data_IF_524642175332
#
_entry.id   IF_524642175332
#
_cell.length_a   1.000
_cell.length_b   1.000
_cell.length_c   1.000
_cell.angle_alpha   90.00
_cell.angle_beta   90.00
_cell.angle_gamma   90.00
#
_symmetry.space_group_name_H-M   'P 1'
#
loop_
_entity.id
_entity.type
_entity.pdbx_description
1 polymer ?
#
# COMPACT_ATOMS: atom_id res chain seq x y z
N UNK A 1 -25.72 -46.63 51.68
CA UNK A 1 -25.39 -47.99 50.70
C UNK A 1 -24.78 -47.59 49.71
N UNK A 2 -23.47 -48.08 49.56
CA UNK A 2 -23.33 -49.10 48.53
C UNK A 2 -22.93 -48.73 46.78
N UNK A 3 -21.91 -49.12 46.71
CA UNK A 3 -20.47 -49.09 47.25
C UNK A 3 -19.22 -48.65 46.26
N UNK A 4 -17.98 -48.20 46.77
CA UNK A 4 -16.49 -48.83 46.07
C UNK A 4 -16.80 -49.80 44.98
N UNK A 5 -15.62 -49.26 44.28
CA UNK A 5 -14.11 -49.21 44.41
C UNK A 5 -13.51 -50.09 43.09
N UNK A 6 -12.67 -49.24 42.42
CA UNK A 6 -11.40 -49.61 42.19
C UNK A 6 -10.56 -48.20 41.23
N UNK A 7 -9.07 -47.84 42.19
CA UNK A 7 -8.11 -47.99 40.94
C UNK A 7 -7.54 -49.68 40.69
N UNK A 8 -6.28 -49.86 40.11
CA UNK A 8 -4.65 -49.87 40.47
C UNK A 8 -3.75 -48.67 39.68
N UNK A 9 -2.75 -48.74 40.79
CA UNK A 9 -1.50 -48.37 39.98
C UNK A 9 -0.39 -48.78 39.10
N UNK A 10 0.62 -48.79 38.56
CA UNK A 10 2.00 -49.03 38.88
C UNK A 10 2.25 -49.67 37.08
N UNK A 11 3.72 -49.89 37.04
CA UNK A 11 5.19 -48.78 37.10
C UNK A 11 5.60 -48.89 35.47
N UNK A 12 6.96 -48.38 35.46
CA UNK A 12 8.00 -48.74 34.54
C UNK A 12 7.50 -48.50 33.26
N UNK A 13 9.37 -47.38 33.28
CA UNK A 13 10.57 -48.20 33.15
C UNK A 13 11.38 -47.71 31.92
N UNK A 14 12.26 -46.29 31.60
CA UNK A 14 13.77 -46.77 32.11
C UNK A 14 14.14 -46.65 30.91
N UNK A 15 15.51 -45.94 30.71
CA UNK A 15 16.07 -45.93 29.09
C UNK A 15 16.88 -44.34 29.17
N UNK A 16 17.94 -44.17 29.77
CA UNK A 16 18.85 -43.63 29.00
C UNK A 16 19.97 -44.43 28.40
N UNK A 17 21.07 -43.67 27.69
CA UNK A 17 22.10 -42.90 27.61
C UNK A 17 22.47 -42.40 25.83
N UNK A 18 23.66 -41.42 26.10
CA UNK A 18 24.22 -41.73 24.82
C UNK A 18 24.10 -40.37 23.63
N UNK A 19 24.62 -39.49 23.26
CA UNK A 19 26.14 -39.51 22.64
C UNK A 19 26.86 -38.44 23.27
N UNK A 20 27.87 -38.36 23.79
CA UNK A 20 29.14 -36.76 23.83
C UNK A 20 29.93 -37.12 23.03
N UNK A 21 30.07 -36.13 21.75
CA UNK A 21 31.11 -35.77 21.68
C UNK A 21 31.87 -34.80 21.63
N UNK A 22 32.56 -34.78 22.64
CA UNK A 22 33.46 -33.18 22.58
C UNK A 22 34.69 -33.35 21.33
N UNK A 23 34.46 -31.30 20.78
CA UNK A 23 35.89 -30.99 20.87
C UNK A 23 36.76 -31.34 20.34
N UNK A 24 37.11 -30.91 19.40
CA UNK A 24 38.55 -30.24 18.88
C UNK A 24 38.18 -29.39 17.82
N UNK A 25 38.82 -27.91 18.24
CA UNK A 25 39.05 -26.78 17.44
C UNK A 25 40.23 -26.85 16.86
N UNK A 26 40.58 -26.61 15.56
CA UNK A 26 41.43 -26.00 14.94
C UNK A 26 41.04 -25.04 13.94
N UNK A 27 41.43 -23.49 14.36
CA UNK A 27 41.23 -22.21 13.39
C UNK A 27 42.26 -22.91 11.95
N UNK A 28 41.72 -22.35 10.79
CA UNK A 28 42.20 -21.25 9.95
C UNK A 28 41.48 -21.25 8.90
N UNK A 29 40.95 -20.59 7.97
CA UNK A 29 40.56 -20.20 6.57
C UNK A 29 39.17 -19.35 6.21
N UNK A 30 39.37 -18.35 6.41
CA UNK A 30 38.21 -17.20 6.03
C UNK A 30 38.90 -16.28 4.66
N UNK A 31 38.52 -17.50 3.68
CA UNK A 31 38.32 -17.08 2.51
C UNK A 31 37.09 -16.41 2.25
N UNK A 32 36.99 -15.05 1.82
CA UNK A 32 35.84 -14.41 2.04
C UNK A 32 35.21 -14.75 0.21
N UNK A 33 33.80 -14.76 -0.01
CA UNK A 33 33.51 -14.91 -1.14
C UNK A 33 33.06 -13.41 -1.23
N UNK A 34 33.90 -12.57 -2.21
CA UNK A 34 33.69 -11.55 -2.79
C UNK A 34 31.93 -11.61 -3.03
N UNK A 35 31.36 -10.76 -2.07
CA UNK A 35 29.88 -10.20 -2.00
C UNK A 35 30.16 -9.29 -3.30
N UNK A 36 29.64 -10.04 -4.52
CA UNK A 36 28.91 -9.69 -6.15
C UNK A 36 28.10 -8.59 -5.78
N UNK A 37 27.92 -7.04 -5.55
CA UNK A 37 26.91 -6.55 -5.59
C UNK A 37 26.68 -6.43 -7.21
N UNK A 38 25.96 -7.48 -7.47
CA UNK A 38 25.29 -7.31 -8.55
C UNK A 38 24.85 -5.60 -9.17
N UNK A 39 25.44 -5.98 -10.74
CA UNK A 39 24.95 -4.18 -11.21
C UNK A 39 23.78 -3.56 -10.73
N UNK A 40 23.96 -2.06 -10.06
CA UNK A 40 22.80 -1.63 -9.61
C UNK A 40 22.02 -1.91 -10.64
N UNK A 41 20.50 -1.55 -10.66
CA UNK A 41 19.51 -1.72 -11.43
C UNK A 41 19.86 -0.57 -12.59
N UNK A 42 20.23 0.63 -12.05
CA UNK A 42 20.64 1.73 -13.24
C UNK A 42 21.30 1.20 -14.22
N UNK A 43 22.55 0.21 -13.99
CA UNK A 43 23.70 -0.29 -15.19
C UNK A 43 23.17 -1.49 -15.99
N UNK A 44 21.91 -2.16 -15.31
CA UNK A 44 21.05 -2.92 -15.46
C UNK A 44 19.93 -2.26 -16.91
N UNK A 45 19.64 -1.41 -16.64
CA UNK A 45 18.63 -0.14 -17.62
C UNK A 45 19.35 0.12 -18.55
N UNK A 46 20.66 0.58 -18.61
CA UNK A 46 21.55 1.11 -19.78
C UNK A 46 21.87 0.39 -20.43
N UNK A 47 21.86 -0.98 -20.13
CA UNK A 47 22.31 -2.04 -21.16
C UNK A 47 21.67 -2.50 -21.55
N UNK A 48 20.26 -2.29 -21.35
CA UNK A 48 18.89 -3.20 -22.39
C UNK A 48 18.74 -2.05 -23.57
N UNK A 49 18.71 -3.04 -24.78
CA UNK A 49 18.66 -2.38 -26.13
C UNK A 49 17.08 -1.88 -25.92
N UNK A 50 17.07 -0.58 -26.86
CA UNK A 50 15.65 -0.01 -27.36
C UNK A 50 14.33 -1.41 -27.97
N UNK A 51 15.03 -2.29 -27.97
CA UNK A 51 13.17 -3.31 -28.52
C UNK A 51 12.80 -3.73 -27.47
N UNK A 52 13.96 -4.56 -26.42
CA UNK A 52 13.29 -4.82 -25.15
C UNK A 52 12.83 -4.24 -24.03
N UNK A 53 13.39 -2.61 -24.00
CA UNK A 53 12.52 -1.41 -23.07
C UNK A 53 11.15 -1.58 -23.85
N UNK A 54 10.75 -1.29 -24.91
CA UNK A 54 10.01 -1.27 -25.50
C UNK A 54 8.69 -2.40 -24.99
N UNK A 55 8.88 -3.75 -24.98
CA UNK A 55 8.12 -4.81 -24.23
C UNK A 55 8.07 -4.84 -23.00
N UNK A 56 8.82 -4.18 -22.16
CA UNK A 56 8.78 -3.67 -20.54
C UNK A 56 7.33 -3.00 -20.86
N UNK A 57 7.55 -1.83 -21.22
CA UNK A 57 6.72 -0.84 -21.51
C UNK A 57 5.59 -0.65 -21.73
N UNK A 58 5.48 -2.23 -22.22
CA UNK A 58 4.35 -2.66 -23.23
C UNK A 58 3.24 -3.44 -22.62
N UNK A 59 4.17 -3.74 -21.66
CA UNK A 59 3.20 -4.72 -20.31
C UNK A 59 1.74 -4.27 -19.93
N UNK A 60 1.56 -5.32 -19.75
CA UNK A 60 0.04 -5.00 -19.19
C UNK A 60 -0.15 -4.02 -18.29
N UNK A 61 -0.53 -3.51 -18.06
CA UNK A 61 -0.57 -2.55 -16.91
C UNK A 61 -1.23 -2.93 -15.34
N UNK A 62 -2.00 -4.39 -15.28
CA UNK A 62 -2.61 -4.55 -14.22
C UNK A 62 -1.76 -5.99 -14.17
N UNK A 63 -1.91 -6.37 -14.73
CA UNK A 63 -1.02 -8.07 -14.63
C UNK A 63 0.32 -8.29 -14.65
N UNK A 64 0.91 -7.32 -15.30
CA UNK A 64 2.58 -7.15 -15.66
C UNK A 64 2.89 -8.39 -16.79
N UNK A 65 1.79 -8.06 -17.57
CA UNK A 65 2.27 -9.64 -18.85
C UNK A 65 2.92 -8.97 -19.70
N UNK A 66 3.42 -9.89 -19.99
CA UNK A 66 4.27 -9.44 -21.42
C UNK A 66 3.87 -9.80 -22.60
N UNK A 67 4.25 -9.18 -24.16
CA UNK A 67 3.79 -9.52 -24.67
C UNK A 67 5.28 -8.95 -25.78
N UNK A 68 5.16 -10.24 -26.74
CA UNK A 68 6.48 -10.02 -27.49
C UNK A 68 7.18 -11.19 -27.95
N UNK A 69 8.31 -11.22 -29.09
CA UNK A 69 8.94 -12.33 -29.60
C UNK A 69 9.32 -13.39 -28.76
N UNK A 70 9.44 -14.76 -28.45
CA UNK A 70 10.03 -15.61 -27.72
C UNK A 70 11.51 -14.86 -27.39
N UNK A 71 12.53 -14.84 -28.07
CA UNK A 71 13.79 -14.06 -27.89
C UNK A 71 13.56 -12.78 -26.91
N UNK A 72 12.93 -12.13 -27.08
CA UNK A 72 12.62 -10.68 -25.90
C UNK A 72 12.21 -11.27 -25.14
N UNK A 73 11.31 -12.62 -25.33
CA UNK A 73 11.03 -12.56 -23.94
C UNK A 73 12.12 -13.66 -22.79
N UNK A 74 12.51 -14.53 -23.43
CA UNK A 74 13.83 -15.26 -22.96
C UNK A 74 14.37 -14.15 -22.61
N UNK A 75 15.04 -13.03 -23.49
CA UNK A 75 16.22 -11.80 -22.74
C UNK A 75 16.12 -11.30 -21.62
N UNK A 76 14.17 -11.25 -21.32
CA UNK A 76 14.27 -10.21 -19.99
C UNK A 76 14.42 -11.75 -19.09
N UNK A 77 13.90 -12.58 -19.20
CA UNK A 77 14.13 -13.97 -18.13
C UNK A 77 15.20 -13.84 -17.80
N UNK A 78 16.26 -13.95 -19.01
CA UNK A 78 18.12 -14.28 -18.64
C UNK A 78 18.15 -13.10 -17.96
N UNK A 79 18.20 -12.00 -17.96
CA UNK A 79 18.31 -10.64 -17.20
C UNK A 79 17.58 -10.48 -15.99
N UNK A 80 16.76 -11.27 -15.36
CA UNK A 80 15.81 -11.44 -14.61
C UNK A 80 14.76 -10.83 -13.56
N UNK A 81 14.30 -9.85 -15.07
CA UNK A 81 13.44 -8.95 -15.72
C UNK A 81 11.62 -9.43 -15.89
N UNK A 82 11.70 -10.76 -16.22
CA UNK A 82 11.17 -11.44 -16.25
C UNK A 82 10.67 -12.52 -15.89
N UNK A 83 9.68 -13.21 -15.50
CA UNK A 83 9.47 -14.85 -15.30
C UNK A 83 8.59 -15.67 -16.14
N UNK A 84 8.55 -17.22 -16.10
CA UNK A 84 7.61 -17.26 -17.06
C UNK A 84 6.69 -18.16 -15.81
N UNK A 85 5.55 -18.21 -16.05
CA UNK A 85 4.58 -18.82 -15.35
C UNK A 85 4.48 -20.44 -15.81
N UNK A 86 4.40 -20.74 -14.56
CA UNK A 86 4.58 -22.70 -14.42
C UNK A 86 3.24 -22.97 -14.81
N UNK A 87 2.41 -22.59 -15.04
CA UNK A 87 0.77 -23.32 -15.19
C UNK A 87 1.02 -22.66 -16.72
N UNK A 88 0.30 -23.57 -17.49
CA UNK A 88 -0.12 -23.49 -18.99
C UNK A 88 -1.68 -22.29 -18.65
N UNK A 89 -1.45 -21.57 -19.29
CA UNK A 89 -0.63 -20.77 -21.28
C UNK A 89 0.45 -20.55 -20.52
N UNK A 90 1.25 -20.71 -20.53
CA UNK A 90 2.55 -20.40 -19.81
C UNK A 90 3.14 -18.32 -20.12
N UNK A 91 2.23 -17.78 -19.86
CA UNK A 91 3.08 -16.44 -19.75
C UNK A 91 3.92 -15.60 -19.10
N UNK A 92 4.29 -15.07 -19.49
CA UNK A 92 5.51 -14.09 -19.25
C UNK A 92 5.65 -12.77 -18.19
N UNK A 93 5.64 -12.15 -17.19
CA UNK A 93 5.27 -11.43 -16.31
C UNK A 93 6.32 -10.90 -15.64
N UNK A 94 6.32 -9.47 -15.69
CA UNK A 94 7.50 -8.77 -15.13
C UNK A 94 7.56 -9.58 -13.79
N UNK A 95 8.73 -9.01 -13.28
CA UNK A 95 9.41 -9.20 -11.72
C UNK A 95 9.33 -8.05 -11.06
N UNK A 96 9.14 -7.67 -9.77
CA UNK A 96 9.55 -6.68 -9.34
C UNK A 96 10.44 -5.84 -9.40
N UNK A 97 12.07 -6.40 -10.16
CA UNK A 97 12.94 -5.72 -11.07
C UNK A 97 12.49 -5.05 -12.47
N UNK A 98 11.47 -6.17 -12.78
CA UNK A 98 11.17 -5.12 -14.11
C UNK A 98 10.10 -3.87 -13.98
N UNK A 99 9.44 -4.11 -13.02
CA UNK A 99 8.57 -2.79 -12.48
C UNK A 99 9.01 -1.83 -12.15
N UNK A 100 10.08 -2.07 -11.50
CA UNK A 100 11.14 -1.15 -10.82
C UNK A 100 11.70 -0.48 -12.43
N UNK A 101 12.51 -0.94 -13.08
CA UNK A 101 12.78 -0.50 -14.18
C UNK A 101 11.63 0.54 -15.30
N UNK A 102 10.53 -0.25 -15.84
CA UNK A 102 9.66 0.52 -16.48
C UNK A 102 9.21 2.02 -15.75
N UNK A 103 9.45 2.06 -14.13
CA UNK A 103 8.83 3.29 -13.82
C UNK A 103 9.83 4.40 -13.92
N UNK A 104 11.01 3.76 -13.64
CA UNK A 104 12.26 4.69 -13.65
C UNK A 104 12.39 5.58 -15.07
N UNK A 105 11.98 4.55 -16.19
CA UNK A 105 12.09 4.87 -17.79
C UNK A 105 10.61 6.16 -18.01
N UNK A 106 9.73 5.17 -17.35
CA UNK A 106 8.46 6.60 -17.36
C UNK A 106 8.60 7.67 -16.41
N UNK A 107 9.28 7.91 -15.86
CA UNK A 107 9.65 9.09 -14.42
C UNK A 107 11.13 9.47 -15.30
N UNK A 108 12.06 9.00 -15.88
CA UNK A 108 12.84 10.02 -16.88
C UNK A 108 12.07 10.44 -17.54
N UNK A 109 11.27 9.44 -18.76
CA UNK A 109 10.22 10.58 -19.74
C UNK A 109 9.57 11.63 -19.85
N UNK A 110 8.88 11.30 -17.88
CA UNK A 110 8.71 12.77 -17.45
C UNK A 110 9.28 14.14 -17.33
N UNK A 111 10.23 13.55 -16.88
CA UNK A 111 11.35 14.52 -16.97
C UNK A 111 12.54 14.95 -18.37
N UNK A 112 11.83 14.64 -18.99
CA UNK A 112 12.58 14.96 -20.21
C UNK A 112 11.51 15.41 -21.26
N UNK A 113 10.29 15.57 -21.06
CA UNK A 113 8.97 16.28 -21.42
C UNK A 113 9.24 18.12 -21.97
N UNK A 114 9.07 18.64 -22.65
CA UNK A 114 9.17 20.26 -22.50
C UNK A 114 8.48 20.60 -21.33
N UNK A 115 9.24 21.67 -21.04
CA UNK A 115 9.16 22.24 -19.72
C UNK A 115 8.19 23.64 -20.50
N UNK A 116 6.96 23.87 -19.88
CA UNK A 116 6.56 25.56 -19.77
C UNK A 116 7.50 26.27 -19.18
N UNK A 117 7.92 27.18 -19.98
CA UNK A 117 8.64 28.25 -19.43
C UNK A 117 8.18 29.43 -18.78
N UNK A 118 8.69 29.43 -17.48
CA UNK A 118 7.63 30.46 -16.33
C UNK A 118 8.31 30.69 -15.10
N UNK A 119 9.48 31.41 -14.87
CA UNK A 119 9.07 32.17 -13.40
C UNK A 119 10.14 32.06 -12.44
N UNK A 120 10.92 32.57 -12.65
CA UNK A 120 12.34 32.87 -11.45
C UNK A 120 11.93 32.98 -9.89
N UNK A 121 12.78 32.58 -8.80
CA UNK A 121 13.21 32.74 -7.87
C UNK A 121 12.26 33.25 -6.66
N UNK A 122 12.82 32.49 -5.59
CA UNK A 122 12.19 32.95 -4.56
C UNK A 122 12.94 31.35 -3.35
N UNK A 123 13.63 31.48 -2.63
CA UNK A 123 14.58 30.27 -2.36
C UNK A 123 13.64 29.97 -0.95
N UNK A 124 13.99 28.76 -0.75
CA UNK A 124 12.96 27.69 -0.21
C UNK A 124 13.90 26.39 -0.22
N UNK A 125 14.48 26.15 0.40
CA UNK A 125 15.26 24.70 1.13
C UNK A 125 14.64 23.45 0.64
N UNK A 126 15.00 23.19 -0.60
CA UNK A 126 14.52 21.87 -1.45
C UNK A 126 14.39 20.29 -0.82
N UNK A 127 13.63 20.02 -0.12
CA UNK A 127 13.44 19.09 0.36
C UNK A 127 12.01 18.34 0.13
N UNK A 128 12.04 17.47 -0.73
CA UNK A 128 11.05 16.53 -1.61
C UNK A 128 11.60 16.04 -2.41
N UNK A 129 12.39 14.91 -1.89
CA UNK A 129 12.34 13.76 -2.62
C UNK A 129 11.57 12.68 -2.60
N UNK A 130 10.92 12.63 -3.50
CA UNK A 130 9.99 11.39 -3.43
C UNK A 130 10.35 10.02 -3.57
N UNK A 131 11.20 9.66 -2.03
CA UNK A 131 11.54 8.06 -1.84
C UNK A 131 10.08 7.32 -1.96
N UNK A 132 10.53 6.10 -2.69
CA UNK A 132 9.40 5.30 -2.89
C UNK A 132 8.58 5.16 -0.95
N UNK A 133 7.71 5.64 -0.94
CA UNK A 133 6.87 5.90 0.22
C UNK A 133 5.79 4.72 0.58
N UNK A 134 5.75 4.28 1.21
CA UNK A 134 4.40 3.30 1.82
C UNK A 134 3.05 4.24 1.55
N UNK A 135 2.25 4.01 0.76
CA UNK A 135 0.77 4.02 0.41
C UNK A 135 0.04 5.00 1.81
N UNK A 136 -0.30 5.90 1.85
CA UNK A 136 -0.72 6.88 2.57
C UNK A 136 -1.93 7.71 2.40
N UNK A 137 -3.66 7.38 2.73
CA UNK A 137 -4.03 8.16 2.56
C UNK A 137 -4.34 9.63 2.56
N UNK A 138 -4.78 10.40 1.48
CA UNK A 138 -4.84 11.91 1.55
C UNK A 138 -5.99 12.36 2.82
N UNK A 139 -5.29 13.18 3.59
CA UNK A 139 -7.13 13.62 4.74
C UNK A 139 -7.21 14.88 4.24
N UNK A 140 -6.24 15.63 3.32
CA UNK A 140 -6.53 17.00 2.91
C UNK A 140 -5.53 18.05 3.37
N UNK A 141 -5.04 18.97 2.93
CA UNK A 141 -4.43 20.08 3.66
C UNK A 141 -2.68 19.67 3.05
N UNK A 142 -2.83 18.23 2.29
CA UNK A 142 -1.53 18.11 1.94
C UNK A 142 -0.58 19.35 0.57
N UNK A 143 0.81 19.57 0.48
CA UNK A 143 1.30 20.39 -0.49
C UNK A 143 1.24 19.70 -1.86
N UNK A 144 1.06 20.14 -2.55
CA UNK A 144 1.00 18.85 -3.85
C UNK A 144 -0.49 18.19 -4.55
N UNK A 145 -1.17 18.27 -3.48
CA UNK A 145 -2.60 17.63 -3.74
C UNK A 145 -3.77 17.96 -4.79
N UNK A 146 -2.72 18.22 -6.20
CA UNK A 146 -3.15 18.81 -7.63
C UNK A 146 -2.87 17.09 -8.07
N UNK A 147 -4.18 16.41 -8.79
CA UNK A 147 -4.09 15.90 -9.31
C UNK A 147 -3.87 14.69 -8.89
N UNK A 148 -4.94 13.61 -8.02
CA UNK A 148 -4.57 12.20 -8.28
C UNK A 148 -5.23 11.24 -9.72
N UNK A 149 -4.24 11.50 -10.75
CA UNK A 149 -3.93 10.83 -11.88
C UNK A 149 -3.88 9.64 -11.75
N UNK A 150 -4.54 9.02 -12.88
CA UNK A 150 -5.10 7.25 -13.26
C UNK A 150 -3.98 6.63 -12.44
N UNK A 151 -2.90 6.60 -11.46
CA UNK A 151 -2.16 6.10 -10.49
C UNK A 151 -2.27 5.96 -9.42
N UNK A 152 -1.99 7.10 -9.00
CA UNK A 152 -3.53 7.35 -7.96
C UNK A 152 -4.71 6.72 -7.24
N UNK A 153 -5.55 6.20 -8.46
CA UNK A 153 -6.59 5.91 -8.64
C UNK A 153 -6.27 4.61 -8.29
N UNK A 154 -5.57 3.75 -9.14
CA UNK A 154 -4.93 2.42 -8.85
C UNK A 154 -4.58 2.20 -7.34
N UNK A 155 -3.75 2.66 -7.03
CA UNK A 155 -3.17 2.72 -5.40
C UNK A 155 -3.91 2.53 -4.73
N UNK A 156 -4.68 3.52 -4.19
CA UNK A 156 -6.20 3.93 -3.67
C UNK A 156 -6.94 2.89 -3.45
N UNK A 157 -7.76 2.28 -5.01
CA UNK A 157 -8.17 0.82 -5.32
C UNK A 157 -7.56 -0.30 -4.45
N UNK A 158 -6.37 -0.35 -5.14
CA UNK A 158 -5.79 -1.47 -4.22
C UNK A 158 -5.74 -1.48 -3.02
N UNK A 159 -5.06 -0.10 -2.08
CA UNK A 159 -5.46 -0.11 -0.59
C UNK A 159 -6.88 -0.08 -0.14
N UNK A 160 -7.71 0.19 -0.60
CA UNK A 160 -9.36 0.04 -0.01
C UNK A 160 -9.46 -1.61 -0.36
N UNK A 161 -9.11 -1.93 -1.28
CA UNK A 161 -9.30 -3.52 -1.57
C UNK A 161 -8.49 -4.06 -0.47
N UNK A 162 -7.86 -3.80 -0.32
CA UNK A 162 -7.10 -4.48 0.90
C UNK A 162 -7.29 -4.05 2.46
N UNK A 163 -7.51 -3.01 2.46
CA UNK A 163 -8.88 -2.76 3.52
C UNK A 163 -9.64 -3.65 4.25
N UNK A 164 -10.86 -3.69 3.10
CA UNK A 164 -11.80 -4.98 2.89
C UNK A 164 -11.47 -6.63 3.01
N UNK A 165 -10.57 -6.59 2.40
CA UNK A 165 -9.76 -8.18 2.88
C UNK A 165 -9.46 -8.50 4.44
N UNK A 166 -8.76 -6.78 5.33
CA UNK A 166 -8.38 -7.15 6.46
C UNK A 166 -10.13 -7.13 7.04
N UNK A 167 -10.97 -6.68 7.37
CA UNK A 167 -12.10 -6.58 7.19
C UNK A 167 -12.57 -7.92 7.22
N UNK A 168 -12.62 -8.95 6.24
CA UNK A 168 -13.04 -9.87 6.03
C UNK A 168 -12.17 -10.92 6.64
N UNK A 169 -10.98 -11.05 7.25
CA UNK A 169 -10.34 -11.48 7.85
C UNK A 169 -10.54 -11.74 9.27
N UNK A 170 -10.51 -10.64 9.94
CA UNK A 170 -10.64 -10.05 11.06
C UNK A 170 -12.24 -10.35 11.93
N UNK A 171 -13.15 -10.19 10.79
CA UNK A 171 -15.12 -10.35 11.71
C UNK A 171 -15.12 -11.79 11.29
N UNK A 172 -15.51 -12.31 12.31
CA UNK A 172 -15.99 -13.50 12.61
C UNK A 172 -16.84 -14.04 11.37
N UNK A 173 -17.77 -13.54 10.81
CA UNK A 173 -18.64 -13.69 10.12
C UNK A 173 -18.50 -12.96 8.50
N UNK A 174 -16.77 -12.74 8.79
CA UNK A 174 -16.54 -12.69 7.14
C UNK A 174 -17.00 -11.30 6.34
N UNK A 175 -17.96 -10.13 7.81
CA UNK A 175 -18.84 -9.17 7.14
C UNK A 175 -17.22 -7.61 6.55
N UNK A 176 -17.96 -7.46 5.72
CA UNK A 176 -17.01 -6.12 5.06
C UNK A 176 -17.92 -4.86 5.07
N UNK A 177 -18.90 -4.43 5.81
CA UNK A 177 -19.46 -3.75 5.57
C UNK A 177 -19.27 -2.74 6.91
N UNK A 178 -18.43 -3.27 8.19
CA UNK A 178 -18.14 -2.85 8.81
C UNK A 178 -16.66 -2.57 9.36
N UNK A 179 -16.24 -1.43 9.88
CA UNK A 179 -15.20 -1.30 10.05
C UNK A 179 -13.90 -2.09 11.16
N UNK A 180 -13.03 -2.48 11.07
CA UNK A 180 -12.37 -3.65 11.73
C UNK A 180 -11.78 -2.91 12.87
N UNK A 181 -10.81 -3.32 13.72
CA UNK A 181 -10.00 -3.56 14.61
C UNK A 181 -8.67 -1.95 14.33
N UNK A 182 -7.72 -2.33 13.26
CA UNK A 182 -7.02 -1.60 12.24
C UNK A 182 -7.69 0.21 12.29
N UNK A 183 -8.78 -0.04 11.68
CA UNK A 183 -9.08 1.02 11.72
C UNK A 183 -9.96 2.06 12.61
N UNK A 184 -10.13 1.49 13.44
CA UNK A 184 -10.49 2.07 14.75
C UNK A 184 -9.07 2.52 15.62
N UNK A 185 -8.33 1.75 15.08
CA UNK A 185 -6.54 2.64 15.85
C UNK A 185 -6.52 4.05 14.58
N UNK A 186 -6.77 3.74 13.47
CA UNK A 186 -6.63 5.09 12.50
C UNK A 186 -7.45 5.85 11.88
N UNK A 187 -8.49 6.47 12.48
CA UNK A 187 -9.56 6.64 11.99
C UNK A 187 -9.63 7.87 10.89
N UNK A 188 -8.36 8.51 11.05
CA UNK A 188 -8.16 9.72 9.82
C UNK A 188 -7.91 9.07 8.70
N UNK A 189 -6.87 8.26 8.55
CA UNK A 189 -6.32 7.17 7.54
C UNK A 189 -7.53 6.51 6.44
N UNK A 190 -8.67 5.88 7.82
CA UNK A 190 -9.55 5.15 7.54
C UNK A 190 -10.69 5.94 6.93
N UNK A 191 -11.25 6.76 7.11
CA UNK A 191 -12.07 7.62 6.88
C UNK A 191 -11.43 8.45 5.45
N UNK A 192 -10.11 9.13 5.33
CA UNK A 192 -9.65 9.70 4.30
C UNK A 192 -9.57 8.55 2.90
N UNK A 193 -9.49 7.10 3.68
CA UNK A 193 -9.38 6.21 2.60
C UNK A 193 -10.80 6.19 1.43
N UNK A 194 -11.61 5.63 2.38
CA UNK A 194 -13.24 5.60 2.02
C UNK A 194 -13.24 6.31 0.79
N UNK A 195 -12.95 8.01 1.72
CA UNK A 195 -13.56 9.44 0.31
C UNK A 195 -12.56 9.40 -0.61
N UNK A 196 -11.54 9.06 -0.83
CA UNK A 196 -10.64 8.90 -1.80
C UNK A 196 -11.07 7.77 -2.90
N UNK A 197 -11.23 6.38 -2.21
CA UNK A 197 -11.93 5.13 -3.16
C UNK A 197 -12.88 5.34 -3.95
N UNK A 198 -14.11 6.37 -3.19
CA UNK A 198 -15.32 6.87 -3.62
C UNK A 198 -15.11 7.97 -4.89
N UNK A 199 -13.92 8.31 -4.46
CA UNK A 199 -13.53 9.55 -5.75
C UNK A 199 -14.00 10.78 -5.44
N UNK A 200 -13.83 11.12 -3.80
CA UNK A 200 -13.77 12.34 -3.59
C UNK A 200 -12.64 12.83 -3.43
N UNK A 201 -12.89 14.43 -4.06
CA UNK A 201 -11.33 15.09 -3.84
C UNK A 201 -10.82 15.55 -2.50
N UNK A 202 -9.12 15.14 -2.19
CA UNK A 202 -8.69 15.66 -0.90
C UNK A 202 -8.57 17.35 -1.08
N UNK A 203 -8.76 17.66 -0.68
CA UNK A 203 -8.54 19.58 -0.11
C UNK A 203 -7.03 19.72 -0.63
N UNK A 204 -7.10 20.87 -1.06
CA UNK A 204 -5.40 21.11 -1.49
C UNK A 204 -4.82 21.97 -0.08
N UNK A 205 -3.61 22.81 -0.19
CA UNK A 205 -3.37 23.61 1.23
C UNK A 205 -3.81 24.49 1.08
N UNK A 206 -4.51 24.93 -0.12
CA UNK A 206 -5.56 26.12 -0.32
C UNK A 206 -6.70 25.58 -0.29
N UNK A 207 -7.31 26.06 0.36
CA UNK A 207 -8.61 25.53 1.20
C UNK A 207 -9.93 26.44 0.34
N UNK A 208 -9.37 27.50 -0.53
CA UNK A 208 -10.59 27.56 -1.60
C UNK A 208 -10.82 26.99 -2.63
N UNK A 209 -9.76 25.66 -3.11
CA UNK A 209 -10.45 25.22 -3.96
C UNK A 209 -11.10 23.91 -4.01
N UNK A 210 -12.02 23.74 -3.00
CA UNK A 210 -12.64 22.77 -2.25
C UNK A 210 -11.92 21.46 -2.00
N UNK A 211 -12.93 20.29 -1.64
CA UNK A 211 -12.43 19.42 -1.47
C UNK A 211 -12.53 18.84 0.23
N UNK A 212 -12.69 17.57 0.43
CA UNK A 212 -12.66 17.46 2.07
C UNK A 212 -11.13 17.19 2.62
N UNK A 213 -11.57 17.39 4.04
CA UNK A 213 -10.61 17.78 5.19
C UNK A 213 -10.84 17.39 5.91
N UNK A 214 -10.28 15.94 6.54
CA UNK A 214 -10.47 14.82 7.84
C UNK A 214 -9.31 15.31 8.50
N UNK A 215 -9.66 15.56 9.68
CA UNK A 215 -9.12 15.66 11.25
C UNK A 215 -9.33 14.70 11.98
N UNK A 216 -8.80 14.73 13.07
CA UNK A 216 -8.92 14.09 14.30
C UNK A 216 -9.28 15.03 15.22
N UNK A 217 -10.34 14.40 16.32
CA UNK A 217 -11.31 15.65 17.05
C UNK A 217 -11.11 15.03 18.60
N UNK A 218 -11.44 16.28 19.68
CA UNK A 218 -11.01 15.42 20.88
C UNK A 218 -12.35 14.86 21.53
N UNK A 219 -13.27 14.40 20.33
CA UNK A 219 -13.95 13.08 20.78
C UNK A 219 -13.32 11.81 20.69
N UNK A 220 -13.58 11.18 21.53
CA UNK A 220 -12.88 9.73 21.27
C UNK A 220 -13.55 9.08 20.37
N UNK A 221 -13.02 8.14 19.39
CA UNK A 221 -13.40 7.12 17.93
C UNK A 221 -14.31 8.02 17.37
N UNK A 222 -13.82 9.26 17.27
CA UNK A 222 -14.36 9.97 16.30
C UNK A 222 -13.41 10.99 15.30
N UNK A 223 -14.04 11.21 14.51
CA UNK A 223 -12.95 12.17 12.95
C UNK A 223 -14.03 13.26 12.43
N UNK A 224 -13.57 14.16 12.07
CA UNK A 224 -14.10 15.63 11.85
C UNK A 224 -14.10 15.75 10.11
N UNK A 225 -14.91 15.83 9.82
CA UNK A 225 -14.70 15.74 7.93
C UNK A 225 -15.47 17.26 7.72
N UNK A 226 -14.97 18.03 6.97
CA UNK A 226 -14.84 19.41 6.62
C UNK A 226 -15.11 19.45 5.05
N UNK A 227 -16.02 19.97 4.30
CA UNK A 227 -15.86 20.30 3.20
C UNK A 227 -17.07 21.50 2.95
N UNK A 228 -16.57 22.65 2.02
CA UNK A 228 -17.03 23.82 2.08
C UNK A 228 -18.57 23.76 1.45
N UNK A 229 -18.49 23.16 0.38
CA UNK A 229 -19.59 22.72 -0.34
C UNK A 229 -20.84 21.60 0.11
N UNK A 230 -22.19 22.14 0.50
CA UNK A 230 -23.05 21.39 0.93
C UNK A 230 -23.26 20.21 0.30
N UNK A 231 -23.64 20.29 -0.54
CA UNK A 231 -23.67 19.11 -1.42
C UNK A 231 -22.74 17.90 -1.40
N UNK A 232 -21.43 18.67 -1.49
CA UNK A 232 -20.37 17.57 -1.47
C UNK A 232 -19.88 17.11 0.27
N UNK A 233 -20.46 17.93 1.19
CA UNK A 233 -20.18 17.34 2.24
C UNK A 233 -21.60 16.53 2.70
N UNK A 234 -22.58 16.01 1.72
CA UNK A 234 -24.08 15.50 2.22
C UNK A 234 -23.04 14.28 1.55
N UNK A 235 -22.69 14.04 0.11
CA UNK A 235 -22.05 13.32 -0.72
C UNK A 235 -20.92 12.21 0.19
N UNK A 236 -19.64 12.96 1.09
CA UNK A 236 -19.05 12.35 1.70
C UNK A 236 -19.69 11.77 2.93
N UNK A 237 -20.52 12.11 3.67
CA UNK A 237 -21.46 11.67 4.75
C UNK A 237 -22.55 10.35 4.00
N UNK A 238 -22.65 10.17 3.23
CA UNK A 238 -22.92 9.30 2.02
C UNK A 238 -22.64 7.89 2.11
N UNK A 239 -21.38 8.23 1.37
CA UNK A 239 -19.97 8.20 1.39
C UNK A 239 -19.39 6.72 3.06
N UNK A 240 -19.29 7.46 3.55
CA UNK A 240 -19.03 7.34 5.08
C UNK A 240 -19.75 6.00 5.83
N UNK A 241 -21.39 6.26 5.64
CA UNK A 241 -22.18 5.42 5.90
C UNK A 241 -21.94 4.19 5.22
N UNK A 242 -22.17 4.19 4.05
CA UNK A 242 -21.64 2.94 3.17
C UNK A 242 -20.64 2.35 3.21
N UNK A 243 -19.70 2.86 3.91
CA UNK A 243 -18.47 2.26 4.42
C UNK A 243 -18.40 1.72 5.90
N UNK A 244 -19.60 2.04 6.88
CA UNK A 244 -19.78 1.40 7.77
C UNK A 244 -19.45 2.24 8.66
N UNK A 245 -19.49 3.51 8.81
CA UNK A 245 -19.55 4.74 9.34
C UNK A 245 -21.16 5.45 10.28
N UNK A 246 -20.90 5.71 11.77
CA UNK A 246 -21.78 6.76 11.73
C UNK A 246 -21.91 7.97 11.96
N UNK A 247 -22.52 8.79 11.17
CA UNK A 247 -22.18 9.96 10.23
C UNK A 247 -23.23 10.97 11.50
N UNK A 248 -23.54 12.41 11.92
CA UNK A 248 -23.54 13.42 12.09
C UNK A 248 -23.20 14.88 11.85
N UNK A 249 -23.87 15.36 10.84
CA UNK A 249 -23.44 16.83 10.77
C UNK A 249 -23.90 17.88 12.14
N UNK A 250 -22.56 18.95 12.26
CA UNK A 250 -22.69 19.36 13.38
C UNK A 250 -21.96 21.23 12.73
N UNK A 251 -22.53 21.84 13.16
CA UNK A 251 -22.30 23.56 13.01
C UNK A 251 -21.00 23.86 13.96
N UNK A 252 -20.06 24.49 13.68
CA UNK A 252 -19.02 24.82 14.90
C UNK A 252 -19.47 26.29 15.63
N UNK A 253 -20.02 26.18 17.02
CA UNK A 253 -20.49 27.06 17.40
C UNK A 253 -19.92 28.96 16.76
N UNK A 254 -18.14 28.78 17.35
CA UNK A 254 -18.00 30.16 16.65
C UNK A 254 -17.91 30.91 15.78
N UNK A 255 -17.57 29.80 14.20
CA UNK A 255 -17.14 30.31 12.84
C UNK A 255 -18.06 29.89 12.46
N UNK A 256 -19.12 28.72 12.78
CA UNK A 256 -20.71 28.62 11.77
C UNK A 256 -20.13 27.61 11.07
N UNK A 257 -18.60 26.78 10.70
CA UNK A 257 -18.74 25.94 9.47
C UNK A 257 -19.22 24.58 9.92
N UNK A 258 -19.92 24.05 8.77
CA UNK A 258 -20.76 23.06 8.78
C UNK A 258 -19.34 21.95 8.82
N UNK A 259 -19.39 20.63 9.77
CA UNK A 259 -18.47 19.59 9.45
C UNK A 259 -19.42 18.25 10.02
N UNK A 260 -18.96 17.11 9.27
CA UNK A 260 -19.55 15.95 9.51
C UNK A 260 -18.61 15.77 10.88
N UNK A 261 -19.38 14.79 11.73
CA UNK A 261 -18.73 13.86 12.76
C UNK A 261 -18.81 12.27 12.46
N UNK A 262 -17.45 11.87 12.44
CA UNK A 262 -18.12 10.44 11.83
C UNK A 262 -16.91 9.65 12.67
N UNK A 263 -18.01 8.33 13.36
CA UNK A 263 -17.41 7.65 14.27
C UNK A 263 -17.81 5.82 13.53
N UNK A 264 -16.93 5.07 14.07
CA UNK A 264 -16.73 3.83 13.36
C UNK A 264 -18.33 2.77 13.74
N UNK A 265 -19.50 2.76 13.50
CA UNK A 265 -20.25 2.07 13.57
C UNK A 265 -19.47 0.67 14.98
N UNK A 266 -20.42 0.42 15.86
CA UNK A 266 -19.98 -0.49 16.63
C UNK A 266 -21.25 -1.94 16.50
N UNK A 267 -20.52 -2.73 16.26
CA UNK A 267 -21.15 -4.06 15.48
C UNK A 267 -22.68 -4.11 16.65
#
# INVERSE_FOLDING_TARGET
MSGSVSAPDDPGGGGTPGVSVSGRSLRKGRKGRPGGRGPGVDAVAKALGAGLRRVVRAADPVSGRLKGTEAQLAGLVERGLAFRHPRAPHGHFLTPAGHRMREEEDDARRRSGPEPEGGTSGGGTSGGGASGGVFAARAGGEEGAAGGGAARAREVRSAWLGLLELRRMSHPDGATDRPCGWERGHLVQAAALALEAAGHRPAGADAGAGGYRVRETPQPEAVAVYEAEGEALRACAATLEGAGWQVGEYTEPRTRVRYLLASPRRA
#
